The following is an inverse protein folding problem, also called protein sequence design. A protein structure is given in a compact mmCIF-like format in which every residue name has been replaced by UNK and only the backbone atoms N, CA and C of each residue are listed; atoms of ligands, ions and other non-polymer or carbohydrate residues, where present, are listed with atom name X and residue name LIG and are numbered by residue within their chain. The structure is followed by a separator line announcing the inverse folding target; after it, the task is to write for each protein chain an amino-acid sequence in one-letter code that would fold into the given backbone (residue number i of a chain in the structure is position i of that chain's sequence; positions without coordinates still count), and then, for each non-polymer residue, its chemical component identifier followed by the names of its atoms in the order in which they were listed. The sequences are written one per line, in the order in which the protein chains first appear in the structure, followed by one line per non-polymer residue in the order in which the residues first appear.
data_IF_658507027694
#
_entry.id   IF_658507027694
#
_cell.length_a   1.000
_cell.length_b   1.000
_cell.length_c   1.000
_cell.angle_alpha   90.00
_cell.angle_beta   90.00
_cell.angle_gamma   90.00
#
_symmetry.space_group_name_H-M   'P 1'
#
loop_
_entity.id
_entity.type
_entity.pdbx_description
1 polymer ?
#
# COMPACT_ATOMS: atom_id res chain seq x y z
N UNK A 1 16.39 -5.58 13.97
CA UNK A 1 16.54 -6.38 12.49
C UNK A 1 16.66 -5.45 11.54
N UNK A 2 17.96 -4.59 11.46
CA UNK A 2 18.21 -4.03 10.27
C UNK A 2 17.96 -5.07 8.85
N UNK A 3 17.42 -4.75 7.69
CA UNK A 3 17.32 -5.09 6.73
C UNK A 3 18.50 -5.13 5.75
N UNK A 4 18.36 -6.03 4.98
CA UNK A 4 19.84 -6.27 4.06
C UNK A 4 19.15 -5.79 2.09
N UNK A 5 19.85 -5.08 1.63
CA UNK A 5 19.91 -4.71 0.65
C UNK A 5 19.94 -5.28 -0.40
N UNK A 6 18.68 -5.30 -1.70
CA UNK A 6 18.69 -6.87 -2.30
C UNK A 6 19.24 -6.70 -3.49
N UNK A 7 20.35 -5.14 -3.72
CA UNK A 7 21.20 -5.05 -5.01
C UNK A 7 22.14 -5.42 -4.63
N UNK A 8 23.32 -4.73 -3.46
CA UNK A 8 24.53 -5.05 -2.84
C UNK A 8 24.61 -6.13 -1.85
N UNK A 9 23.24 -6.52 -0.96
CA UNK A 9 23.45 -7.13 0.41
C UNK A 9 23.91 -6.36 1.72
N UNK A 10 24.36 -4.94 1.60
CA UNK A 10 24.86 -3.92 2.33
C UNK A 10 23.43 -3.67 3.31
N UNK A 11 23.88 -2.89 4.29
CA UNK A 11 22.83 -2.45 5.53
C UNK A 11 21.65 -1.63 4.97
N UNK A 12 20.03 -1.53 4.99
CA UNK A 12 19.29 -0.71 4.72
C UNK A 12 19.05 0.15 6.08
N UNK A 13 18.91 1.64 6.23
CA UNK A 13 18.99 2.39 7.28
C UNK A 13 16.92 3.37 6.66
N UNK A 14 16.82 3.08 7.71
CA UNK A 14 15.14 4.14 7.95
C UNK A 14 15.69 5.51 8.17
N UNK A 15 15.32 5.84 6.69
CA UNK A 15 15.22 7.55 6.87
C UNK A 15 14.12 8.20 6.73
N UNK A 16 13.35 9.17 7.07
CA UNK A 16 12.52 10.26 7.09
C UNK A 16 12.49 11.40 6.24
N UNK A 17 11.67 11.79 5.66
CA UNK A 17 11.42 12.95 4.52
C UNK A 17 10.49 13.83 5.22
N UNK A 18 9.74 15.00 5.27
CA UNK A 18 8.26 15.86 5.79
C UNK A 18 7.57 14.56 5.92
N UNK A 19 7.21 14.15 4.90
CA UNK A 19 5.58 13.27 4.75
C UNK A 19 5.72 11.93 4.53
N UNK A 20 6.79 11.31 4.55
CA UNK A 20 7.39 9.95 4.43
C UNK A 20 8.39 9.09 4.82
N UNK A 21 8.57 7.92 4.93
CA UNK A 21 9.51 7.03 5.67
C UNK A 21 9.95 6.01 4.61
N UNK A 22 11.23 5.74 4.32
CA UNK A 22 11.46 5.08 3.62
C UNK A 22 13.17 4.39 3.79
N UNK A 23 13.37 2.77 3.58
CA UNK A 23 14.49 2.93 3.35
C UNK A 23 15.91 2.86 2.11
N UNK A 24 16.70 3.45 2.61
CA UNK A 24 18.17 3.64 2.24
C UNK A 24 19.16 2.81 2.50
N UNK A 25 19.68 2.45 0.99
CA UNK A 25 21.18 1.82 0.92
C UNK A 25 22.02 2.56 1.00
N UNK A 26 22.94 3.40 1.61
CA UNK A 26 24.23 4.48 1.92
C UNK A 26 25.47 4.03 0.51
N UNK A 27 25.58 2.29 0.29
CA UNK A 27 26.28 1.66 -0.36
C UNK A 27 26.25 2.17 -1.74
N UNK A 28 24.94 1.23 -1.98
CA UNK A 28 24.57 1.65 -3.71
C UNK A 28 23.31 2.48 -3.88
N UNK A 29 23.10 3.05 -3.16
CA UNK A 29 21.66 4.20 -3.65
C UNK A 29 20.31 3.29 -3.80
N UNK A 30 20.26 1.86 -3.07
CA UNK A 30 19.11 1.86 -3.17
C UNK A 30 17.97 2.10 -2.17
N UNK A 31 17.25 2.79 -2.86
CA UNK A 31 15.60 3.36 -1.81
C UNK A 31 14.33 3.06 -2.18
N UNK A 32 13.42 2.13 -1.01
CA UNK A 32 12.62 1.53 -1.16
C UNK A 32 11.76 2.63 -0.03
N UNK A 33 10.70 2.91 -0.65
CA UNK A 33 9.39 3.47 0.31
C UNK A 33 9.10 2.49 1.09
N UNK A 34 8.47 3.31 2.66
CA UNK A 34 7.86 2.81 3.33
C UNK A 34 6.31 2.82 3.34
N UNK A 35 5.74 2.86 2.60
CA UNK A 35 4.22 3.13 2.32
C UNK A 35 3.67 3.24 3.96
N UNK A 36 3.80 4.22 4.20
CA UNK A 36 2.48 4.33 5.89
C UNK A 36 1.23 3.83 5.84
N UNK A 37 0.96 2.75 5.99
CA UNK A 37 -0.10 2.28 6.28
C UNK A 37 -1.43 2.41 5.36
N UNK A 38 -1.73 1.90 4.30
CA UNK A 38 -2.42 1.58 3.12
C UNK A 38 -2.58 3.05 2.29
N UNK A 39 -3.07 3.38 1.28
CA UNK A 39 -3.54 4.68 0.19
C UNK A 39 -4.88 5.01 0.77
N UNK A 40 -5.74 6.28 0.62
CA UNK A 40 -6.90 6.49 0.85
C UNK A 40 -7.60 5.88 0.23
N UNK A 41 -7.29 5.03 -0.84
CA UNK A 41 -8.53 4.08 -1.44
C UNK A 41 -8.49 3.17 -0.64
N UNK A 42 -7.38 2.29 0.36
CA UNK A 42 -7.82 1.54 1.06
C UNK A 42 -8.45 1.93 2.41
N UNK A 43 -8.15 2.86 2.58
CA UNK A 43 -9.13 3.73 3.84
C UNK A 43 -10.47 3.79 3.58
N UNK A 44 -11.05 4.07 2.37
CA UNK A 44 -12.01 4.12 1.82
C UNK A 44 -12.70 3.04 1.22
N UNK A 45 -12.02 2.18 0.51
CA UNK A 45 -12.54 0.49 0.68
C UNK A 45 -13.04 -0.15 1.93
N UNK A 46 -12.18 0.01 2.84
CA UNK A 46 -13.06 -0.44 4.61
C UNK A 46 -14.09 0.13 4.88
N UNK A 47 -13.57 1.90 4.85
CA UNK A 47 -14.96 2.59 4.85
C UNK A 47 -15.95 2.39 4.39
N UNK A 48 -16.20 1.83 3.13
CA UNK A 48 -17.61 1.90 2.24
C UNK A 48 -17.32 0.01 2.25
N UNK A 49 -16.73 -0.67 2.81
CA UNK A 49 -17.04 -2.55 2.84
C UNK A 49 -18.69 -2.35 3.44
N UNK A 50 -18.99 -2.10 4.79
CA UNK A 50 -20.52 -2.40 4.86
C UNK A 50 -21.62 -1.84 4.46
N UNK A 51 -21.81 -0.29 3.48
CA UNK A 51 -22.45 -0.45 2.32
C UNK A 51 -22.06 -1.02 1.50
N UNK A 52 -21.20 -1.85 0.75
CA UNK A 52 -21.16 -2.35 -0.10
C UNK A 52 -21.48 -4.02 -0.31
N UNK A 53 -21.76 -4.01 1.33
CA UNK A 53 -21.86 -5.69 1.43
C UNK A 53 -23.72 -5.50 1.50
N UNK A 54 -24.30 -4.31 1.62
CA UNK A 54 -25.97 -4.02 1.70
C UNK A 54 -26.24 -3.68 0.13
N UNK A 55 -25.52 -3.47 -0.66
CA UNK A 55 -26.27 -2.90 -2.22
C UNK A 55 -26.70 -3.99 -2.56
N UNK A 56 -27.73 -4.04 -2.96
CA UNK A 56 -28.32 -5.54 -4.01
C UNK A 56 -27.49 -5.54 -5.44
N UNK A 57 -27.01 -6.64 -5.74
CA UNK A 57 -26.19 -6.88 -6.61
C UNK A 57 -27.55 -6.70 -7.92
N UNK A 58 -26.89 -5.14 -8.58
CA UNK A 58 -27.92 -5.08 -9.83
C UNK A 58 -27.30 -5.93 -11.34
N UNK A 59 -27.10 -7.49 -10.74
CA UNK A 59 -27.61 -8.49 -11.56
C UNK A 59 -28.35 -9.17 -11.90
N UNK A 60 -29.81 -8.65 -12.69
CA UNK A 60 -31.39 -9.27 -12.53
C UNK A 60 -32.30 -8.44 -13.20
N UNK A 61 -31.84 -7.80 -14.27
CA UNK A 61 -33.00 -6.94 -14.77
C UNK A 61 -33.10 -7.39 -16.54
N UNK A 62 -32.21 -8.48 -16.88
CA UNK A 62 -33.13 -9.41 -18.17
C UNK A 62 -33.93 -9.52 -18.64
N UNK A 63 -34.94 -8.62 -18.95
CA UNK A 63 -36.24 -9.22 -18.96
C UNK A 63 -36.43 -10.00 -20.10
N UNK A 64 -37.07 -11.27 -20.20
CA UNK A 64 -37.40 -11.73 -21.06
C UNK A 64 -38.97 -11.13 -21.23
N UNK A 65 -39.36 -11.56 -22.32
CA UNK A 65 -41.09 -11.20 -23.09
C UNK A 65 -40.72 -10.53 -24.16
#
# INVERSE_FOLDING_TARGET
MASRCPRCGGTLFLQHDHDSAYHGCLQCGYVRDLALGGTLEDLLAETLRPLRARLPSRRGRSRRG
#
